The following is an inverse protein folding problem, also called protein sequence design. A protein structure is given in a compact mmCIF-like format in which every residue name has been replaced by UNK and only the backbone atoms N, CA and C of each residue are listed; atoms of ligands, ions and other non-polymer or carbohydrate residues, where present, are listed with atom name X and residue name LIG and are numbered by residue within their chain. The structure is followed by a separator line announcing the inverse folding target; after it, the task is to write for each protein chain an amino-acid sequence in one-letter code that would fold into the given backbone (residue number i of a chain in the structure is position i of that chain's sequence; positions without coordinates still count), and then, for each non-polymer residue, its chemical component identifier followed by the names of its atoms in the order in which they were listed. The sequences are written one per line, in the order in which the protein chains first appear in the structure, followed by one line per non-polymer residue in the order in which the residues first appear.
data_IF_578317604714
#
_entry.id   IF_578317604714
#
_cell.length_a   1.000
_cell.length_b   1.000
_cell.length_c   1.000
_cell.angle_alpha   90.00
_cell.angle_beta   90.00
_cell.angle_gamma   90.00
#
_symmetry.space_group_name_H-M   'P 1'
#
loop_
_entity.id
_entity.type
_entity.pdbx_description
1 polymer ?
#
# COMPACT_ATOMS: atom_id res chain seq x y z
N UNK A 1 -3.02 -8.71 -9.71
CA UNK A 1 -2.43 -8.03 -8.83
C UNK A 1 -1.03 -7.05 -10.52
N UNK A 2 -2.24 -6.60 -11.21
CA UNK A 2 -1.44 -5.77 -12.70
C UNK A 2 -1.54 -4.44 -12.39
N UNK A 3 -1.82 -3.73 -11.36
CA UNK A 3 -1.96 -2.27 -10.86
C UNK A 3 -0.81 -2.23 -10.05
N UNK A 4 -0.49 -3.28 -9.12
CA UNK A 4 1.18 -3.49 -8.04
C UNK A 4 1.88 -3.49 -9.02
N UNK A 5 1.98 -4.54 -9.86
CA UNK A 5 2.65 -4.22 -11.02
C UNK A 5 3.70 -3.74 -11.46
N UNK A 6 2.23 -2.26 -11.74
CA UNK A 6 3.03 -1.02 -12.56
C UNK A 6 3.35 -0.19 -11.41
N UNK A 7 3.62 -0.43 -10.21
CA UNK A 7 4.58 0.23 -9.30
C UNK A 7 6.02 0.44 -9.84
N UNK A 8 6.25 1.55 -9.80
CA UNK A 8 7.99 1.80 -10.10
C UNK A 8 8.81 1.26 -8.76
N UNK A 9 8.39 1.52 -7.64
CA UNK A 9 9.07 0.66 -6.25
C UNK A 9 8.82 -0.43 -6.11
N UNK A 10 9.71 -0.98 -5.92
CA UNK A 10 9.83 -2.50 -5.40
C UNK A 10 9.45 -2.87 -3.88
N UNK A 11 9.81 -1.54 -2.92
CA UNK A 11 9.26 -1.87 -1.52
C UNK A 11 7.76 -1.27 -1.66
N UNK A 12 7.10 -0.39 -2.64
CA UNK A 12 5.78 -0.10 -2.36
C UNK A 12 4.79 -1.38 -3.41
N UNK A 13 5.68 -2.43 -4.36
CA UNK A 13 4.95 -3.65 -4.38
C UNK A 13 4.54 -4.59 -3.40
N UNK A 14 5.94 -4.54 -2.76
CA UNK A 14 6.09 -5.57 -1.41
C UNK A 14 4.74 -5.22 -0.30
N UNK A 15 5.22 -3.78 0.02
CA UNK A 15 3.82 -3.59 0.73
C UNK A 15 2.72 -3.56 0.37
N UNK A 16 2.23 -3.21 -1.02
CA UNK A 16 0.79 -3.05 -1.40
C UNK A 16 0.48 -4.87 -1.85
N UNK A 17 1.71 -6.30 -1.57
CA UNK A 17 0.86 -7.31 -2.10
C UNK A 17 0.78 -7.48 -0.17
N UNK A 18 1.28 -7.58 0.71
CA UNK A 18 1.56 -7.52 2.02
C UNK A 18 0.28 -7.28 2.26
N UNK A 19 -0.67 -5.72 2.31
CA UNK A 19 -1.81 -5.38 2.28
C UNK A 19 -2.85 -6.02 1.66
N UNK A 20 -2.59 -6.98 0.33
CA UNK A 20 -3.53 -8.02 -0.27
C UNK A 20 -3.67 -8.98 0.63
N UNK A 21 -2.98 -9.32 1.24
CA UNK A 21 -2.55 -10.86 1.97
C UNK A 21 -3.43 -10.46 3.41
N UNK A 22 -3.43 -9.49 4.00
CA UNK A 22 -3.29 -9.19 5.35
C UNK A 22 -4.61 -8.27 5.59
N UNK A 23 -5.06 -6.96 5.19
CA UNK A 23 -5.72 -6.25 4.87
C UNK A 23 -7.58 -6.16 4.14
N UNK A 24 -8.49 -6.22 4.52
CA UNK A 24 -9.82 -6.23 3.33
C UNK A 24 -9.81 -4.73 2.49
N UNK A 25 -10.86 -4.78 1.82
CA UNK A 25 -10.43 -3.39 1.39
C UNK A 25 -11.53 -2.41 2.04
N UNK A 26 -12.16 -2.65 3.04
CA UNK A 26 -12.22 -1.80 4.18
C UNK A 26 -11.12 -0.72 4.83
N UNK A 27 -10.59 -1.63 5.57
CA UNK A 27 -9.14 -1.03 5.93
C UNK A 27 -7.84 -0.76 5.24
N UNK A 28 -7.77 -1.10 3.83
CA UNK A 28 -6.96 -0.31 3.09
C UNK A 28 -8.05 1.01 2.41
N UNK A 29 -9.15 1.05 2.41
CA UNK A 29 -9.95 2.79 2.21
C UNK A 29 -9.70 3.03 3.86
N UNK A 30 -9.49 2.83 4.42
CA UNK A 30 -9.21 3.58 5.62
C UNK A 30 -7.86 4.33 5.46
N UNK A 31 -6.66 3.35 5.36
CA UNK A 31 -5.57 3.64 5.26
C UNK A 31 -5.27 4.64 3.86
N UNK A 32 -5.94 4.63 2.75
CA UNK A 32 -5.90 6.19 2.12
C UNK A 32 -6.43 7.35 2.56
N UNK A 33 -7.39 7.38 3.80
CA UNK A 33 -7.89 8.43 3.93
C UNK A 33 -7.24 9.22 5.38
N UNK A 34 -6.30 7.94 6.04
CA UNK A 34 -5.33 8.56 6.91
C UNK A 34 -3.59 8.59 6.56
N UNK A 35 -2.86 8.92 7.27
CA UNK A 35 -1.79 9.60 7.42
C UNK A 35 -1.31 8.20 7.86
N UNK A 36 0.10 7.59 6.80
CA UNK A 36 0.68 6.77 7.45
C UNK A 36 1.16 6.61 8.25
N UNK A 37 1.30 5.67 9.57
CA UNK A 37 2.52 6.07 10.69
C UNK A 37 3.95 5.95 10.34
N UNK A 38 4.61 6.53 10.94
CA UNK A 38 5.82 7.32 10.62
C UNK A 38 6.87 5.63 11.23
N UNK A 39 6.55 5.06 12.02
CA UNK A 39 6.98 3.90 12.36
C UNK A 39 7.05 2.85 11.08
N UNK A 40 5.84 2.76 10.81
CA UNK A 40 5.79 1.36 9.70
C UNK A 40 6.05 2.39 8.59
N UNK A 41 5.91 3.35 7.68
CA UNK A 41 7.26 3.90 7.03
C UNK A 41 8.57 3.68 7.17
N UNK A 42 8.88 3.80 8.28
CA UNK A 42 10.43 3.71 8.82
C UNK A 42 10.81 1.79 8.50
N UNK A 43 9.85 0.96 9.20
CA UNK A 43 10.13 -0.60 9.46
C UNK A 43 9.50 -0.91 7.59
N UNK A 44 9.23 -0.54 6.82
CA UNK A 44 8.87 -1.03 5.30
C UNK A 44 10.19 -0.05 4.19
N UNK A 45 10.57 1.05 5.06
CA UNK A 45 11.86 2.24 4.22
C UNK A 45 10.85 2.50 2.88
N UNK A 46 9.09 2.94 3.55
CA UNK A 46 8.34 3.52 2.41
C UNK A 46 8.33 5.17 2.74
N UNK A 47 8.55 5.69 1.59
CA UNK A 47 8.09 7.27 1.83
C UNK A 47 6.53 7.42 1.65
N UNK A 48 5.92 8.33 2.62
CA UNK A 48 4.53 8.84 2.34
C UNK A 48 3.55 8.27 0.90
N UNK A 49 4.65 8.94 -0.17
CA UNK A 49 4.50 9.06 -1.32
C UNK A 49 3.82 7.25 -1.66
N UNK A 50 5.12 6.54 -1.57
CA UNK A 50 5.16 5.43 -2.05
C UNK A 50 3.87 4.48 -0.80
N UNK A 51 3.76 4.91 0.26
CA UNK A 51 2.80 4.22 0.83
C UNK A 51 1.74 4.42 0.26
N UNK A 52 0.93 5.82 0.05
CA UNK A 52 -0.06 5.94 -0.44
C UNK A 52 -0.32 5.34 -2.47
N UNK A 53 0.81 5.11 -2.92
CA UNK A 53 0.89 4.46 -4.26
C UNK A 53 0.64 2.80 -3.65
N UNK A 54 1.43 2.59 -2.95
CA UNK A 54 0.77 0.70 -2.72
C UNK A 54 0.08 0.83 -2.27
N UNK A 55 -0.84 1.55 -0.88
CA UNK A 55 -2.44 1.27 -0.61
C UNK A 55 -3.62 1.22 -1.89
N UNK A 56 -3.09 2.40 -2.56
CA UNK A 56 -4.20 3.03 -3.41
C UNK A 56 -4.29 1.51 -4.83
N UNK A 57 -3.02 1.30 -5.21
CA UNK A 57 -2.88 0.60 -6.07
C UNK A 57 -3.82 -1.21 -5.29
N UNK A 58 -3.40 -1.49 -4.05
CA UNK A 58 -3.85 -2.74 -3.03
C UNK A 58 -5.35 -2.71 -3.04
N UNK A 59 -5.92 -1.85 -2.99
CA UNK A 59 -7.64 -1.31 -2.94
C UNK A 59 -7.73 -1.41 -4.35
N UNK A 60 -7.37 -0.79 -5.80
CA UNK A 60 -7.93 -0.80 -6.70
C UNK A 60 -7.89 -2.57 -7.25
N UNK A 61 -6.79 -2.86 -6.62
CA UNK A 61 -6.95 -4.55 -6.94
C UNK A 61 -7.90 -5.42 -6.38
N UNK A 62 -8.51 -5.29 -5.05
CA UNK A 62 -9.74 -5.71 -4.56
C UNK A 62 -10.93 -5.05 -5.16
N UNK A 63 -11.43 -4.00 -5.53
CA UNK A 63 -12.89 -4.20 -6.21
C UNK A 63 -12.59 -4.05 -7.80
#
# INVERSE_FOLDING_TARGET
MQLIDQLSDAQAKAYAKHCLETKNTEELRAATNETPDPELLSEWGLTEGQYAEAVTAALAELG
#
